data_IF_734464108756
#
_entry.id   IF_734464108756
#
_cell.length_a   1.000
_cell.length_b   1.000
_cell.length_c   1.000
_cell.angle_alpha   90.00
_cell.angle_beta   90.00
_cell.angle_gamma   90.00
#
_symmetry.space_group_name_H-M   'P 1'
#
loop_
_entity.id
_entity.type
_entity.pdbx_description
1 polymer ?
#
# COMPACT_ATOMS: atom_id res chain seq x y z
N UNK A 1 -14.92 37.86 -45.95
CA UNK A 1 -15.98 38.49 -45.14
C UNK A 1 -17.23 37.88 -45.10
N UNK A 2 -18.07 38.20 -44.06
CA UNK A 2 -17.99 39.19 -42.34
C UNK A 2 -18.50 38.76 -41.00
N UNK A 3 -17.92 39.10 -40.04
CA UNK A 3 -18.02 39.05 -39.03
C UNK A 3 -18.96 38.52 -37.95
N UNK A 4 -18.42 37.67 -37.29
CA UNK A 4 -19.35 38.05 -35.52
C UNK A 4 -18.54 38.58 -34.89
N UNK A 5 -18.98 39.59 -34.16
CA UNK A 5 -18.38 40.60 -33.92
C UNK A 5 -18.26 40.15 -32.10
N UNK A 6 -17.70 40.19 -31.31
CA UNK A 6 -17.90 39.98 -29.72
C UNK A 6 -17.73 40.97 -28.84
N UNK A 7 -18.94 41.28 -28.05
CA UNK A 7 -18.93 41.87 -27.22
C UNK A 7 -19.32 41.31 -25.14
N UNK A 8 -18.63 41.23 -24.48
CA UNK A 8 -18.93 41.49 -23.19
C UNK A 8 -20.26 42.13 -23.15
N UNK A 9 -21.24 41.73 -22.15
CA UNK A 9 -21.34 42.10 -20.73
C UNK A 9 -22.23 41.41 -20.23
N UNK A 10 -22.47 41.34 -18.46
CA UNK A 10 -23.17 41.60 -17.81
C UNK A 10 -24.63 40.92 -18.10
N UNK A 11 -25.14 40.20 -17.00
CA UNK A 11 -26.34 40.63 -16.94
C UNK A 11 -28.00 40.76 -18.09
N UNK A 12 -28.72 39.52 -18.24
CA UNK A 12 -29.54 39.85 -19.17
C UNK A 12 -30.43 38.82 -19.35
N UNK A 13 -31.20 38.39 -18.65
CA UNK A 13 -32.21 37.06 -18.94
C UNK A 13 -32.70 37.12 -20.37
N UNK A 14 -32.56 36.65 -20.95
CA UNK A 14 -33.20 36.12 -22.23
C UNK A 14 -33.00 35.15 -22.96
N UNK A 15 -34.49 33.81 -22.81
CA UNK A 15 -34.62 32.64 -23.21
C UNK A 15 -34.74 32.99 -24.59
N UNK A 16 -34.04 32.16 -25.60
CA UNK A 16 -34.30 31.51 -26.91
C UNK A 16 -34.75 30.29 -27.03
N UNK A 17 -35.98 30.40 -27.31
CA UNK A 17 -36.52 28.70 -27.20
C UNK A 17 -36.11 28.10 -28.90
N UNK A 18 -35.61 26.85 -28.56
CA UNK A 18 -35.65 26.27 -30.21
C UNK A 18 -36.18 24.85 -29.85
N UNK A 19 -37.29 24.22 -30.95
CA UNK A 19 -37.92 23.06 -31.02
C UNK A 19 -37.72 21.91 -30.45
N UNK A 20 -38.19 21.21 -29.94
CA UNK A 20 -37.68 19.89 -29.67
C UNK A 20 -38.65 19.14 -31.16
N UNK A 21 -37.65 18.22 -31.69
CA UNK A 21 -38.21 17.33 -32.90
C UNK A 21 -37.69 15.94 -31.98
N UNK A 22 -38.22 15.38 -31.86
CA UNK A 22 -38.11 14.10 -31.65
C UNK A 22 -37.77 13.06 -32.90
N UNK A 23 -37.43 12.09 -33.11
CA UNK A 23 -37.12 11.02 -34.22
C UNK A 23 -35.74 11.07 -34.56
N UNK A 24 -34.98 10.85 -34.21
CA UNK A 24 -34.21 9.05 -34.80
C UNK A 24 -33.25 8.62 -33.96
N UNK A 25 -32.84 7.74 -33.28
CA UNK A 25 -32.11 7.21 -32.88
C UNK A 25 -32.02 5.48 -32.90
N UNK A 26 -31.16 4.82 -33.85
CA UNK A 26 -30.89 3.11 -34.13
C UNK A 26 -30.65 2.86 -33.32
N UNK A 27 -31.33 2.14 -32.78
CA UNK A 27 -31.11 0.81 -31.57
C UNK A 27 -29.56 0.10 -31.86
N UNK A 28 -28.43 0.97 -31.36
CA UNK A 28 -27.68 -0.19 -31.26
C UNK A 28 -27.65 -1.15 -30.24
N UNK A 29 -27.64 -2.38 -31.16
CA UNK A 29 -27.94 -4.16 -30.62
C UNK A 29 -26.24 -4.23 -29.93
N UNK A 30 -26.08 -3.37 -28.57
CA UNK A 30 -24.80 -4.35 -27.78
C UNK A 30 -25.19 -5.91 -27.77
N UNK A 31 -24.37 -6.25 -28.51
CA UNK A 31 -24.17 -7.76 -28.05
C UNK A 31 -23.10 -7.53 -27.28
N UNK A 32 -23.18 -7.61 -25.95
CA UNK A 32 -21.86 -7.15 -25.34
C UNK A 32 -21.61 -9.04 -25.12
N UNK A 33 -20.63 -9.39 -25.63
CA UNK A 33 -20.65 -11.37 -25.16
C UNK A 33 -20.26 -11.22 -23.43
N UNK A 34 -21.21 -11.95 -22.85
CA UNK A 34 -21.29 -12.40 -21.60
C UNK A 34 -20.24 -13.34 -20.84
N UNK A 35 -19.34 -13.32 -21.84
CA UNK A 35 -17.83 -14.33 -21.12
C UNK A 35 -16.77 -12.92 -20.63
N UNK A 36 -17.07 -11.90 -20.70
CA UNK A 36 -15.94 -10.95 -19.84
C UNK A 36 -16.54 -10.36 -18.45
N UNK A 37 -17.49 -10.66 -18.11
CA UNK A 37 -18.03 -10.20 -16.75
C UNK A 37 -17.86 -10.92 -15.57
N UNK A 38 -17.11 -11.87 -15.65
CA UNK A 38 -16.88 -12.60 -15.02
C UNK A 38 -15.23 -13.05 -14.45
N UNK A 39 -14.77 -12.01 -13.90
CA UNK A 39 -13.08 -11.25 -13.41
C UNK A 39 -13.34 -10.46 -12.31
N UNK A 40 -14.03 -10.73 -11.46
CA UNK A 40 -13.63 -9.70 -10.44
C UNK A 40 -13.10 -9.93 -9.31
N UNK A 41 -11.81 -9.64 -9.69
CA UNK A 41 -10.00 -9.76 -9.78
C UNK A 41 -9.91 -10.60 -8.45
N UNK A 42 -9.63 -11.75 -8.73
CA UNK A 42 -8.59 -12.76 -7.66
C UNK A 42 -7.06 -12.07 -8.15
N UNK A 43 -6.27 -11.63 -7.30
CA UNK A 43 -5.14 -10.81 -7.41
C UNK A 43 -4.20 -12.27 -7.50
N UNK A 44 -4.60 -13.32 -7.17
CA UNK A 44 -3.37 -14.87 -6.93
C UNK A 44 -4.59 -15.66 -8.32
N UNK A 45 -4.03 -16.35 -9.27
CA UNK A 45 -4.38 -17.63 -9.59
C UNK A 45 -4.78 -19.12 -8.83
N UNK A 46 -5.93 -19.22 -8.93
CA UNK A 46 -6.13 -21.01 -8.60
C UNK A 46 -4.55 -21.65 -8.24
N UNK A 47 -4.43 -21.88 -6.99
CA UNK A 47 -3.10 -22.66 -6.98
C UNK A 47 -3.13 -23.94 -7.64
N UNK A 48 -2.03 -24.66 -8.66
CA UNK A 48 -2.11 -25.71 -8.94
C UNK A 48 -1.69 -27.39 -8.22
N UNK A 49 -1.04 -26.67 -7.35
CA UNK A 49 -1.13 -27.95 -6.33
C UNK A 49 -0.38 -27.51 -4.65
N UNK A 50 -0.63 -28.18 -3.55
CA UNK A 50 -0.80 -27.75 -2.49
C UNK A 50 0.82 -27.32 -2.10
N UNK A 51 1.94 -27.55 -2.58
CA UNK A 51 2.96 -26.55 -2.80
C UNK A 51 2.89 -25.43 -3.11
N UNK A 52 2.67 -24.87 -4.31
CA UNK A 52 1.96 -23.64 -4.48
C UNK A 52 0.91 -22.92 -3.48
N UNK A 53 -0.18 -23.65 -2.73
CA UNK A 53 -0.54 -23.27 -2.24
C UNK A 53 -0.06 -22.85 -1.13
N UNK A 54 0.52 -23.53 -0.58
CA UNK A 54 1.91 -22.87 0.79
C UNK A 54 2.54 -22.06 0.25
N UNK A 55 2.98 -22.12 -0.40
CA UNK A 55 4.03 -20.54 -1.14
C UNK A 55 3.64 -19.81 -0.70
N UNK A 56 2.14 -19.46 -1.97
CA UNK A 56 1.21 -18.69 -1.55
C UNK A 56 0.63 -17.97 -0.41
N UNK A 57 0.50 -18.90 0.35
CA UNK A 57 -0.19 -18.33 1.70
C UNK A 57 0.76 -18.02 2.79
N UNK A 58 1.85 -18.29 3.00
CA UNK A 58 3.32 -18.25 3.64
C UNK A 58 3.28 -16.46 2.91
N UNK A 59 3.57 -16.59 1.87
CA UNK A 59 3.97 -15.07 0.96
C UNK A 59 2.89 -13.95 2.00
N UNK A 60 1.62 -14.40 1.21
CA UNK A 60 0.73 -13.42 1.70
C UNK A 60 0.23 -12.94 3.32
N UNK A 61 1.19 -14.22 4.09
CA UNK A 61 0.77 -14.24 5.61
C UNK A 61 1.49 -13.27 5.90
N UNK A 62 3.20 -12.76 5.27
CA UNK A 62 3.78 -12.35 5.74
C UNK A 62 3.82 -10.92 5.38
N UNK A 63 3.35 -10.53 3.97
CA UNK A 63 2.96 -9.20 3.79
C UNK A 63 2.29 -8.68 4.81
N UNK A 64 0.83 -9.47 5.15
CA UNK A 64 -0.36 -8.83 5.96
C UNK A 64 0.55 -8.31 7.57
N UNK A 65 1.22 -9.51 7.91
CA UNK A 65 2.10 -9.15 9.03
C UNK A 65 3.13 -7.95 9.30
N UNK A 66 3.72 -7.85 8.07
CA UNK A 66 4.67 -6.29 7.05
C UNK A 66 3.66 -5.66 7.63
N UNK A 67 2.33 -5.37 6.92
CA UNK A 67 1.86 -4.20 6.53
C UNK A 67 1.24 -3.74 8.09
N UNK A 68 0.75 -4.75 8.63
CA UNK A 68 0.18 -4.67 10.51
C UNK A 68 1.30 -4.34 10.88
N UNK A 69 2.08 -4.50 11.25
CA UNK A 69 3.43 -3.88 11.97
C UNK A 69 3.73 -2.45 11.80
N UNK A 70 4.08 -2.11 10.26
CA UNK A 70 4.17 -0.99 9.90
C UNK A 70 3.40 0.26 10.55
N UNK A 71 1.44 0.01 10.22
CA UNK A 71 0.54 0.34 10.62
C UNK A 71 0.63 0.44 12.12
N UNK A 72 0.98 -0.46 12.72
CA UNK A 72 1.18 0.14 14.25
C UNK A 72 2.42 0.60 14.78
N UNK A 73 3.12 0.39 14.24
CA UNK A 73 4.64 1.57 14.07
C UNK A 73 4.14 2.98 13.77
N UNK A 74 3.68 3.22 12.86
CA UNK A 74 3.27 4.72 12.55
C UNK A 74 1.95 5.30 13.75
N UNK A 75 1.03 4.21 13.99
CA UNK A 75 -0.12 4.60 15.12
C UNK A 75 1.59 4.86 16.40
N UNK A 76 1.58 4.16 16.80
CA UNK A 76 2.69 4.47 18.19
C UNK A 76 3.83 5.56 17.89
N UNK A 77 4.39 6.10 16.74
CA UNK A 77 4.98 7.10 16.73
C UNK A 77 3.94 8.77 16.40
N UNK A 78 2.52 8.19 15.83
CA UNK A 78 1.17 9.59 16.10
C UNK A 78 1.11 9.98 18.05
N UNK A 79 1.32 8.51 18.33
CA UNK A 79 0.84 9.11 19.57
C UNK A 79 1.49 9.87 20.41
N UNK A 80 3.08 10.26 19.94
CA UNK A 80 4.07 10.71 20.42
C UNK A 80 4.24 12.36 19.36
N UNK A 81 4.25 11.98 18.75
CA UNK A 81 4.62 13.24 17.53
C UNK A 81 3.34 13.91 16.63
N UNK A 82 1.99 13.11 16.92
CA UNK A 82 0.87 13.48 16.16
C UNK A 82 0.29 15.08 16.10
N UNK A 83 0.75 15.62 17.43
CA UNK A 83 0.65 16.96 17.91
C UNK A 83 1.88 17.97 17.47
N UNK A 84 2.65 17.52 16.71
CA UNK A 84 4.12 18.11 16.10
C UNK A 84 4.20 18.51 15.21
N UNK A 85 4.83 19.76 14.47
CA UNK A 85 5.34 19.77 13.46
C UNK A 85 5.65 18.98 12.64
N UNK A 86 6.31 17.22 12.85
CA UNK A 86 6.31 16.42 11.92
C UNK A 86 4.69 15.20 11.99
N UNK A 87 3.80 16.01 12.95
CA UNK A 87 2.65 15.19 12.37
C UNK A 87 2.06 14.96 11.24
N UNK A 88 1.61 15.76 10.31
CA UNK A 88 1.06 15.65 8.93
C UNK A 88 1.99 14.93 8.20
N UNK A 89 3.54 15.02 8.18
CA UNK A 89 3.85 13.96 7.33
C UNK A 89 4.28 12.59 7.70
N UNK A 90 3.80 12.44 9.25
CA UNK A 90 3.65 10.61 9.72
C UNK A 90 2.21 10.71 8.92
N UNK A 91 1.33 11.28 9.70
CA UNK A 91 0.11 11.08 8.88
C UNK A 91 -0.36 10.57 7.31
N UNK A 92 0.56 11.39 6.69
CA UNK A 92 0.54 10.84 4.96
C UNK A 92 1.06 9.74 4.81
N UNK A 93 2.20 9.42 5.85
CA UNK A 93 2.68 7.95 5.45
C UNK A 93 1.49 6.95 5.88
N UNK A 94 1.40 7.09 7.11
CA UNK A 94 0.13 6.06 7.84
C UNK A 94 -0.82 6.27 7.17
N UNK A 95 -1.45 6.85 6.39
CA UNK A 95 -2.69 7.08 5.30
C UNK A 95 -2.12 5.95 4.17
N UNK A 96 -0.97 5.80 3.98
CA UNK A 96 -1.02 5.05 2.73
C UNK A 96 -0.93 3.64 2.93
N UNK A 97 -0.21 3.54 4.34
CA UNK A 97 -0.11 2.24 4.71
C UNK A 97 -1.52 1.50 5.54
N UNK A 98 -2.21 2.49 5.76
CA UNK A 98 -3.69 2.10 5.89
C UNK A 98 -4.08 1.22 4.39
N UNK A 99 -4.04 1.64 3.95
CA UNK A 99 -4.36 1.12 2.39
C UNK A 99 -4.05 0.26 2.01
N UNK A 100 -2.91 -0.25 2.53
CA UNK A 100 -1.96 -1.55 2.24
C UNK A 100 -2.38 -2.55 2.92
N UNK A 101 -2.70 -2.09 4.20
CA UNK A 101 -3.30 -3.56 4.98
C UNK A 101 -4.19 -3.85 4.82
N UNK A 102 -5.41 -2.44 4.40
CA UNK A 102 -6.71 -2.73 4.18
C UNK A 102 -6.63 -3.84 2.61
N UNK A 103 -5.43 -3.66 1.94
CA UNK A 103 -5.42 -4.04 0.29
C UNK A 103 -5.12 -5.85 0.36
N UNK A 104 -4.35 -6.13 1.83
CA UNK A 104 -4.34 -7.75 2.20
C UNK A 104 -4.82 -8.40 3.22
N UNK A 105 -5.78 -7.38 3.82
CA UNK A 105 -7.40 -7.98 4.46
C UNK A 105 -8.34 -8.27 3.52
N UNK A 106 -8.25 -7.68 2.57
CA UNK A 106 -8.84 -8.28 1.39
C UNK A 106 -8.83 -9.11 0.71
N UNK A 107 -7.18 -10.05 0.40
CA UNK A 107 -6.78 -10.55 -0.29
C UNK A 107 -6.46 -11.95 0.52
N UNK A 108 -6.12 -11.77 1.98
CA UNK A 108 -5.99 -12.87 2.86
C UNK A 108 -7.71 -13.44 3.06
N UNK A 109 -8.77 -12.80 2.69
CA UNK A 109 -10.00 -13.40 2.65
C UNK A 109 -10.28 -13.71 1.59
N UNK A 110 -10.33 -13.17 0.97
CA UNK A 110 -10.65 -13.55 -0.75
C UNK A 110 -10.03 -14.92 -0.69
N UNK A 111 -9.16 -15.76 -0.44
CA UNK A 111 -8.12 -16.34 -0.68
C UNK A 111 -8.23 -17.61 0.74
N UNK A 112 -8.72 -16.98 1.67
CA UNK A 112 -8.90 -17.93 2.82
C UNK A 112 -7.89 -18.50 3.27
N UNK A 113 -6.86 -17.21 3.20
CA UNK A 113 -5.33 -17.17 3.43
C UNK A 113 -5.22 -16.75 5.29
N UNK A 114 -4.72 -17.81 6.08
CA UNK A 114 -5.22 -17.28 7.81
C UNK A 114 -3.36 -16.57 8.07
N UNK A 115 -4.04 -15.37 8.65
CA UNK A 115 -3.28 -14.10 9.08
C UNK A 115 -1.99 -15.27 10.06
N UNK A 116 -1.34 -14.77 10.37
CA UNK A 116 -0.22 -15.48 11.54
C UNK A 116 -0.58 -14.90 12.67
N UNK A 117 -0.64 -15.69 13.88
CA UNK A 117 -0.92 -16.35 14.95
C UNK A 117 0.14 -15.12 15.88
N UNK A 118 0.86 -14.73 15.57
CA UNK A 118 1.72 -13.44 15.88
C UNK A 118 0.91 -12.21 16.00
N UNK A 119 0.16 -12.16 15.45
CA UNK A 119 -1.13 -10.85 15.54
C UNK A 119 -0.86 -9.90 16.60
N UNK A 120 -1.23 -10.68 17.61
CA UNK A 120 -1.49 -9.74 19.24
C UNK A 120 0.04 -9.39 19.50
N UNK A 121 1.18 -9.94 19.23
CA UNK A 121 2.41 -9.71 19.22
C UNK A 121 2.91 -8.89 18.66
N UNK A 122 2.91 -8.62 17.46
CA UNK A 122 3.05 -7.58 16.21
C UNK A 122 2.20 -6.24 16.16
N UNK A 123 1.47 -6.40 16.92
CA UNK A 123 0.52 -5.16 17.83
C UNK A 123 0.92 -4.20 18.71
N UNK A 124 1.69 -5.37 19.73
CA UNK A 124 2.40 -4.77 20.74
C UNK A 124 3.87 -3.91 20.33
N UNK A 125 4.51 -5.09 19.54
CA UNK A 125 5.56 -4.17 19.50
C UNK A 125 5.66 -3.65 18.41
N UNK A 126 4.76 -3.32 17.36
CA UNK A 126 5.42 -2.34 16.24
C UNK A 126 4.31 -1.06 16.94
N UNK A 127 3.45 -0.95 17.73
CA UNK A 127 3.03 0.34 18.55
C UNK A 127 4.44 0.57 19.74
N UNK A 128 5.39 -0.14 20.50
CA UNK A 128 6.29 -0.44 21.01
C UNK A 128 7.97 0.72 20.47
N UNK A 129 8.00 0.24 19.27
CA UNK A 129 8.74 0.25 18.15
C UNK A 129 8.27 1.62 18.18
N UNK A 130 7.83 1.99 17.71
CA UNK A 130 7.17 3.80 16.93
C UNK A 130 7.68 4.38 17.97
N UNK A 131 6.53 4.00 18.95
CA UNK A 131 6.50 5.15 19.91
C UNK A 131 7.63 5.27 20.70
N UNK A 132 8.66 4.32 20.82
CA UNK A 132 9.86 4.51 21.49
C UNK A 132 11.08 5.34 20.69
N UNK A 133 10.82 5.08 19.37
CA UNK A 133 11.85 5.89 18.24
C UNK A 133 11.59 7.46 18.55
N UNK A 134 9.82 7.34 18.38
CA UNK A 134 9.34 8.60 18.20
C UNK A 134 10.05 9.53 19.77
N UNK A 135 9.96 8.62 20.95
CA UNK A 135 10.44 9.30 21.74
C UNK A 135 11.88 10.20 21.75
N UNK A 136 12.41 9.67 20.71
CA UNK A 136 13.78 9.89 20.31
C UNK A 136 13.91 11.06 19.39
N UNK A 137 12.41 11.87 19.07
CA UNK A 137 12.44 13.22 18.45
C UNK A 137 12.18 12.44 16.79
N UNK A 138 12.03 13.55 16.22
CA UNK A 138 11.13 13.17 15.14
C UNK A 138 12.39 12.64 13.65
N UNK A 139 13.70 12.46 14.26
CA UNK A 139 14.82 11.71 13.57
C UNK A 139 14.98 10.32 13.90
N UNK A 140 14.84 9.94 15.07
CA UNK A 140 14.48 8.46 15.65
C UNK A 140 13.09 8.21 14.67
N UNK A 141 12.38 8.91 14.89
CA UNK A 141 11.06 8.28 14.28
C UNK A 141 10.97 8.17 12.63
N UNK A 142 11.86 8.92 11.75
CA UNK A 142 12.16 8.88 10.57
C UNK A 142 13.46 7.97 10.54
N UNK A 143 14.28 7.68 11.16
CA UNK A 143 15.35 6.47 11.40
C UNK A 143 14.46 4.79 11.50
N UNK A 144 13.36 4.68 12.39
CA UNK A 144 12.60 3.66 12.55
C UNK A 144 12.05 3.53 11.12
N UNK A 145 11.23 4.48 10.49
CA UNK A 145 10.89 4.38 9.12
C UNK A 145 11.25 3.78 8.30
N UNK A 146 12.56 4.24 8.00
CA UNK A 146 14.01 4.01 6.92
C UNK A 146 14.18 2.70 7.20
N UNK A 147 14.73 2.37 8.30
CA UNK A 147 14.68 1.09 8.56
C UNK A 147 13.79 -0.33 8.27
N UNK A 148 12.62 0.19 8.57
CA UNK A 148 11.50 -1.06 8.48
C UNK A 148 11.47 -0.80 7.03
N UNK A 149 11.08 0.41 6.27
CA UNK A 149 10.85 0.10 5.07
C UNK A 149 11.70 -0.49 4.00
N UNK A 150 12.64 0.00 4.22
CA UNK A 150 13.53 -0.75 3.54
C UNK A 150 13.80 -2.73 3.83
N UNK A 151 13.20 -2.79 4.95
CA UNK A 151 13.08 -4.21 5.18
C UNK A 151 11.70 -4.81 4.47
N UNK A 152 11.20 -3.78 4.36
CA UNK A 152 9.96 -4.28 3.54
C UNK A 152 10.16 -4.44 2.33
N UNK A 153 10.44 -3.55 1.88
CA UNK A 153 11.27 -3.47 0.30
C UNK A 153 11.81 -4.35 -0.08
N UNK A 154 13.11 -4.74 0.63
CA UNK A 154 13.73 -6.22 0.78
C UNK A 154 12.73 -7.06 0.44
N UNK A 155 12.37 -7.17 1.10
CA UNK A 155 11.09 -9.01 1.09
C UNK A 155 10.29 -8.70 -0.17
N UNK A 156 9.79 -7.56 -0.39
CA UNK A 156 8.83 -7.29 -1.69
C UNK A 156 9.97 -8.13 -2.90
N UNK A 157 11.12 -7.42 -3.20
CA UNK A 157 12.00 -7.78 -4.33
C UNK A 157 12.37 -9.34 -4.03
N UNK A 158 12.48 -9.81 -2.92
CA UNK A 158 12.41 -11.38 -2.52
C UNK A 158 11.68 -11.98 -3.24
N UNK A 159 10.70 -11.31 -2.75
CA UNK A 159 8.97 -12.13 -3.30
C UNK A 159 8.91 -11.73 -5.47
N UNK A 160 8.93 -10.51 -5.30
CA UNK A 160 9.31 -10.41 -7.09
C UNK A 160 10.13 -11.19 -7.71
N UNK A 161 11.15 -11.02 -7.23
CA UNK A 161 12.54 -12.26 -7.98
C UNK A 161 11.74 -13.73 -7.58
N UNK A 162 11.13 -14.02 -7.15
CA UNK A 162 10.79 -15.51 -6.65
C UNK A 162 9.87 -15.85 -7.87
N UNK A 163 8.82 -14.99 -7.73
CA UNK A 163 7.73 -15.11 -8.89
C UNK A 163 7.75 -15.30 -10.02
N UNK A 164 8.65 -14.27 -10.67
CA UNK A 164 9.10 -14.14 -11.86
C UNK A 164 10.12 -15.23 -12.73
N UNK A 165 10.67 -16.18 -11.31
CA UNK A 165 11.50 -16.73 -11.66
C UNK A 165 10.48 -18.24 -12.02
N UNK A 166 9.33 -18.19 -11.45
CA UNK A 166 8.09 -19.59 -11.18
C UNK A 166 7.28 -19.58 -12.34
N UNK A 167 6.84 -18.43 -12.85
CA UNK A 167 5.94 -17.62 -13.79
C UNK A 167 5.15 -16.30 -13.87
N UNK A 168 5.97 -15.42 -14.76
CA UNK A 168 5.65 -13.79 -14.31
C UNK A 168 4.33 -14.13 -14.90
N UNK A 169 3.74 -14.86 -15.93
CA UNK A 169 2.25 -14.39 -16.84
C UNK A 169 1.50 -14.79 -15.60
N UNK A 170 1.53 -15.89 -15.03
CA UNK A 170 0.74 -16.20 -14.22
C UNK A 170 0.60 -15.49 -13.01
N UNK A 171 1.77 -14.96 -12.23
CA UNK A 171 1.31 -14.48 -11.07
C UNK A 171 1.36 -12.77 -11.67
N UNK A 172 0.99 -12.17 -12.87
CA UNK A 172 0.84 -10.73 -13.29
C UNK A 172 0.17 -9.92 -12.40
N UNK A 173 -0.64 -10.42 -11.96
CA UNK A 173 -1.29 -9.06 -10.70
C UNK A 173 -1.33 -9.16 -9.54
N UNK A 174 -0.27 -10.32 -9.19
CA UNK A 174 0.31 -10.15 -7.45
C UNK A 174 1.27 -9.07 -7.69
N UNK A 175 2.29 -9.52 -8.79
CA UNK A 175 3.25 -8.97 -9.00
C UNK A 175 3.08 -7.66 -9.38
N UNK A 176 2.15 -7.33 -10.01
CA UNK A 176 2.27 -5.77 -10.20
C UNK A 176 1.40 -4.75 -8.96
N UNK A 177 0.68 -6.20 -7.72
CA UNK A 177 0.40 -5.17 -6.54
C UNK A 177 1.72 -4.57 -5.60
N UNK A 178 2.80 -6.11 -5.59
CA UNK A 178 4.15 -6.29 -4.68
C UNK A 178 4.85 -5.37 -5.34
N UNK A 179 4.78 -5.10 -6.53
CA UNK A 179 5.81 -3.84 -7.49
C UNK A 179 5.04 -2.64 -6.46
N UNK A 180 3.98 -1.74 -6.66
CA UNK A 180 3.29 -0.55 -6.43
C UNK A 180 3.38 -0.68 -4.49
N UNK A 181 3.32 -1.67 -4.33
CA UNK A 181 3.48 -1.08 -2.85
C UNK A 181 4.98 -1.49 -1.89
N UNK A 182 5.90 -2.48 -2.60
CA UNK A 182 7.23 -1.87 -2.75
C UNK A 182 7.74 -0.45 -3.43
N UNK A 183 7.34 -0.20 -4.15
CA UNK A 183 7.95 1.69 -4.70
C UNK A 183 7.18 2.89 -3.56
N UNK A 184 5.83 2.66 -3.29
CA UNK A 184 5.52 3.32 -1.80
C UNK A 184 6.48 2.90 -0.59
N UNK A 185 6.77 1.51 -0.40
CA UNK A 185 7.78 1.79 0.53
C UNK A 185 9.08 2.46 0.62
N UNK A 186 9.26 2.48 -0.85
CA UNK A 186 10.52 3.17 -1.18
C UNK A 186 10.56 4.64 -1.29
N UNK A 187 9.47 5.27 -1.46
CA UNK A 187 9.23 6.50 -1.16
C UNK A 187 9.06 6.97 0.28
N UNK A 188 8.33 6.30 0.95
CA UNK A 188 8.56 6.46 2.65
C UNK A 188 9.80 6.35 3.31
N UNK A 189 10.38 5.03 2.59
CA UNK A 189 11.95 5.23 3.62
C UNK A 189 12.60 6.78 2.52
N UNK A 190 12.52 7.08 1.39
CA UNK A 190 13.47 8.54 0.93
C UNK A 190 12.84 9.45 1.92
N UNK A 191 11.54 9.54 2.10
CA UNK A 191 10.84 10.82 3.03
C UNK A 191 11.65 10.65 4.20
N UNK A 192 11.83 9.54 4.83
CA UNK A 192 12.38 9.39 6.15
C UNK A 192 14.10 9.75 6.26
N UNK A 193 14.90 9.67 4.75
CA UNK A 193 16.11 10.22 4.73
C UNK A 193 15.96 11.84 4.99
N UNK A 194 15.53 12.38 4.00
CA UNK A 194 14.49 13.98 3.62
C UNK A 194 14.40 14.53 4.80
N UNK A 195 13.66 14.05 5.73
CA UNK A 195 13.45 14.00 7.05
C UNK A 195 14.63 14.03 7.98
N UNK A 196 15.81 13.94 8.10
CA UNK A 196 16.85 13.89 8.72
C UNK A 196 17.07 12.63 9.58
N UNK A 197 16.58 11.34 9.34
CA UNK A 197 16.75 10.08 9.66
C UNK A 197 18.23 9.90 10.00
N UNK A 198 19.13 10.01 9.81
CA UNK A 198 20.43 9.40 9.51
C UNK A 198 21.24 10.85 10.40
N UNK A 199 20.20 11.82 11.00
CA UNK A 199 20.92 12.85 12.45
C UNK A 199 20.63 11.98 13.25
N UNK A 200 19.67 11.18 13.77
CA UNK A 200 19.50 10.48 14.86
C UNK A 200 21.32 9.92 15.99
N UNK A 201 21.36 9.85 17.13
CA UNK A 201 22.60 9.69 17.31
C UNK A 201 22.63 8.06 17.76
N UNK A 202 23.85 7.06 16.73
CA UNK A 202 23.56 5.70 16.49
C UNK A 202 22.76 5.54 15.81
N UNK A 203 22.55 6.31 14.64
CA UNK A 203 21.62 5.91 13.42
C UNK A 203 22.04 4.24 13.16
N UNK A 204 23.28 3.93 12.68
CA UNK A 204 23.36 2.92 11.85
C UNK A 204 23.05 1.76 13.05
N UNK A 205 22.92 1.75 14.36
CA UNK A 205 22.96 0.62 15.35
C UNK A 205 21.35 0.36 15.60
N UNK A 206 20.91 1.39 15.42
CA UNK A 206 19.31 1.45 15.84
C UNK A 206 18.62 0.78 14.34
N UNK A 207 19.24 1.49 13.37
CA UNK A 207 18.54 0.84 11.82
C UNK A 207 19.02 -0.39 11.63
N UNK A 208 20.49 -1.41 12.10
CA UNK A 208 20.56 -2.75 12.09
C UNK A 208 19.86 -3.57 13.26
N UNK A 209 19.54 -2.48 14.52
CA UNK A 209 18.38 -3.35 15.50
C UNK A 209 17.45 -3.50 15.06
N UNK A 210 16.70 -2.86 14.31
CA UNK A 210 15.16 -2.85 13.84
C UNK A 210 15.57 -3.48 12.68
N UNK A 211 16.04 -3.84 11.98
CA UNK A 211 16.17 -4.84 10.31
C UNK A 211 16.57 -6.00 10.87
N UNK A 212 17.48 -6.35 11.55
CA UNK A 212 17.58 -7.63 12.45
C UNK A 212 16.04 -8.17 13.04
N UNK A 213 15.41 -7.41 13.97
CA UNK A 213 13.54 -7.51 14.32
C UNK A 213 12.82 -7.65 12.91
N UNK A 214 13.21 -7.24 12.22
CA UNK A 214 12.03 -7.32 11.04
C UNK A 214 12.58 -8.80 10.11
N UNK A 215 14.01 -8.98 9.98
CA UNK A 215 14.25 -10.34 9.32
C UNK A 215 13.63 -11.50 10.29
N UNK A 216 13.43 -11.26 11.98
CA UNK A 216 12.87 -12.49 12.93
C UNK A 216 11.68 -12.19 12.42
N UNK A 217 11.21 -11.20 12.55
CA UNK A 217 9.19 -11.21 12.07
C UNK A 217 8.83 -11.52 11.10
N UNK A 218 9.53 -11.32 9.81
CA UNK A 218 9.28 -12.33 8.53
C UNK A 218 9.46 -13.90 8.77
N UNK A 219 10.90 -14.21 9.12
CA UNK A 219 11.21 -15.63 9.44
C UNK A 219 10.15 -16.38 10.28
N UNK A 220 9.43 -16.11 11.67
CA UNK A 220 8.33 -16.55 12.28
C UNK A 220 7.37 -16.43 11.56
N UNK A 221 7.32 -15.64 11.27
CA UNK A 221 5.50 -15.45 10.61
C UNK A 221 5.08 -15.77 9.25
N UNK A 222 5.96 -16.62 8.98
CA UNK A 222 6.32 -17.64 7.61
C UNK A 222 5.69 -18.55 8.02
N UNK A 223 5.68 -19.01 9.38
CA UNK A 223 5.41 -20.42 9.60
C UNK A 223 4.90 -20.70 10.54
N UNK A 224 4.15 -19.73 11.32
CA UNK A 224 2.75 -19.59 11.95
C UNK A 224 1.68 -18.78 11.80
#
# INVERSE_FOLDING_TARGET
>A
MQRAQLCALRSGFLRVFYPLNAENTPAVRNRVNSSLLCRKYTVLPPPRDKEEKAMLDSMLRVDHAGEYGANRIYAGQMAVLGRTQSGPIIQNMWDQEKMHLQKFNEILGENRVRPTLLLPLWNVAGFLLGASTALLGKEGAMACTVAVEESISEHYNSQIRALMEEDPERYRELLQLIKEFRDDELEHHDTGLEHDAESVPGYLLLKTVIQAGCKAAIYVSQRV
#
